data_IF_108668892438
#
_entry.id   IF_108668892438
#
_cell.length_a   1.000
_cell.length_b   1.000
_cell.length_c   1.000
_cell.angle_alpha   90.00
_cell.angle_beta   90.00
_cell.angle_gamma   90.00
#
_symmetry.space_group_name_H-M   'P 1'
#
loop_
_entity.id
_entity.type
_entity.pdbx_description
1 polymer ?
#
# COMPACT_ATOMS: atom_id res chain seq x y z
N UNK A 1 1.75 28.36 -12.92
CA UNK A 1 2.24 26.98 -12.30
C UNK A 1 0.98 26.73 -11.01
N UNK A 2 0.30 25.58 -10.87
CA UNK A 2 -0.51 25.36 -9.88
C UNK A 2 0.44 25.44 -8.61
N UNK A 3 -0.33 25.96 -7.35
CA UNK A 3 0.05 26.33 -6.57
C UNK A 3 0.60 24.83 -5.42
N UNK A 4 1.26 24.15 -5.57
CA UNK A 4 1.32 22.70 -4.55
C UNK A 4 1.39 22.48 -3.50
N UNK A 5 1.84 23.55 -2.52
CA UNK A 5 1.28 24.09 -1.09
C UNK A 5 0.09 24.10 -1.20
N UNK A 6 -0.60 24.80 -1.51
CA UNK A 6 -2.25 25.15 -1.36
C UNK A 6 -2.77 23.33 -1.68
N UNK A 7 -2.25 23.00 -2.57
CA UNK A 7 -2.69 21.54 -3.32
C UNK A 7 -2.41 20.72 -2.24
N UNK A 8 -1.14 20.64 -1.25
CA UNK A 8 -1.15 19.56 0.09
C UNK A 8 -2.44 19.95 1.04
N UNK A 9 -2.17 21.31 1.22
CA UNK A 9 -3.15 21.44 2.59
C UNK A 9 -4.49 21.30 2.17
N UNK A 10 -5.07 21.80 0.81
CA UNK A 10 -6.76 21.61 0.69
C UNK A 10 -6.46 20.13 0.80
N UNK A 11 -5.63 19.06 0.40
CA UNK A 11 -5.94 17.23 0.03
C UNK A 11 -6.07 16.87 1.64
N UNK A 12 -5.22 17.79 2.67
CA UNK A 12 -4.51 17.51 4.35
C UNK A 12 -3.39 16.65 4.24
N UNK A 13 -2.96 16.97 2.87
CA UNK A 13 -1.30 15.92 3.19
C UNK A 13 0.03 17.27 3.63
N UNK A 14 -0.43 18.12 4.29
CA UNK A 14 0.69 18.95 4.88
C UNK A 14 0.87 19.14 6.05
N UNK A 15 1.39 18.42 6.82
CA UNK A 15 2.04 18.12 8.08
C UNK A 15 3.22 19.50 8.53
N UNK A 16 4.25 19.47 8.43
CA UNK A 16 5.15 20.74 8.92
C UNK A 16 5.86 21.24 7.07
N UNK A 17 6.18 22.62 7.03
CA UNK A 17 6.75 22.58 5.91
C UNK A 17 7.77 24.39 6.41
N UNK A 18 9.13 24.27 5.89
CA UNK A 18 9.80 25.05 6.28
C UNK A 18 9.66 27.12 5.96
N UNK A 19 10.28 27.40 6.29
CA UNK A 19 9.45 28.72 6.32
C UNK A 19 10.11 29.41 4.67
N UNK A 20 9.86 29.74 3.86
CA UNK A 20 9.94 30.60 2.47
C UNK A 20 9.33 29.60 1.62
N UNK A 21 9.19 28.09 1.54
CA UNK A 21 9.33 27.19 0.94
C UNK A 21 7.89 27.50 -0.03
N UNK A 22 7.05 27.96 0.12
CA UNK A 22 5.51 27.76 -0.76
C UNK A 22 6.01 29.17 -1.99
N UNK A 23 6.56 30.62 -1.08
CA UNK A 23 7.20 31.49 -1.90
C UNK A 23 8.37 30.92 -2.81
N UNK A 24 9.04 30.33 -2.55
CA UNK A 24 10.04 29.78 -3.22
C UNK A 24 9.78 29.00 -4.40
N UNK A 25 8.59 28.15 -4.21
CA UNK A 25 8.28 27.40 -5.08
C UNK A 25 7.07 28.16 -5.63
N UNK A 26 6.19 28.82 -5.66
CA UNK A 26 5.51 30.11 -6.69
C UNK A 26 6.41 30.64 -8.03
N UNK A 27 7.85 31.21 -7.63
CA UNK A 27 8.86 31.70 -8.23
C UNK A 27 9.77 31.02 -8.76
N UNK A 28 9.45 29.45 -8.68
CA UNK A 28 10.85 28.63 -9.33
C UNK A 28 10.63 27.24 -9.71
N UNK A 29 10.73 26.63 -11.14
CA UNK A 29 10.15 25.03 -11.26
C UNK A 29 11.28 24.36 -10.26
N UNK A 30 11.02 23.57 -9.17
CA UNK A 30 12.13 22.97 -8.68
C UNK A 30 12.07 21.72 -8.59
N UNK A 31 13.34 20.85 -8.48
CA UNK A 31 13.50 19.78 -8.30
C UNK A 31 13.51 19.11 -7.07
N UNK A 32 12.45 18.16 -6.79
CA UNK A 32 12.35 17.78 -5.13
C UNK A 32 12.28 16.12 -5.11
N UNK A 33 12.95 15.57 -3.60
CA UNK A 33 12.96 14.08 -3.62
C UNK A 33 11.84 13.78 -2.76
N UNK A 34 11.64 12.18 -2.58
CA UNK A 34 11.27 11.55 -1.28
C UNK A 34 12.06 10.56 -1.73
N UNK A 35 12.69 9.76 -0.41
CA UNK A 35 13.49 8.52 0.05
C UNK A 35 12.48 7.09 0.07
N UNK A 36 12.70 6.16 -0.40
CA UNK A 36 11.88 5.08 0.00
C UNK A 36 12.97 4.00 0.28
N UNK A 37 13.31 3.28 1.71
CA UNK A 37 14.03 1.74 1.85
C UNK A 37 13.08 1.00 1.70
N UNK A 38 14.23 0.02 0.57
CA UNK A 38 13.30 -1.54 0.25
C UNK A 38 13.35 -2.51 0.43
N UNK A 39 12.88 -2.05 2.02
CA UNK A 39 12.53 -3.30 3.07
C UNK A 39 11.50 -4.57 2.67
N UNK A 40 11.02 -4.53 1.07
CA UNK A 40 10.55 -5.50 0.50
C UNK A 40 10.19 -5.31 -1.04
N UNK A 41 10.38 -6.74 -1.77
CA UNK A 41 9.83 -6.40 -2.76
C UNK A 41 8.21 -5.71 -3.41
N UNK A 42 7.89 -5.05 -2.62
CA UNK A 42 6.53 -4.17 -2.17
C UNK A 42 6.60 -2.99 -1.88
N UNK A 43 5.71 -1.77 -2.42
CA UNK A 43 4.87 -1.15 -1.52
C UNK A 43 3.82 -0.93 -0.97
N UNK A 44 3.51 -0.61 -0.07
CA UNK A 44 1.91 -0.74 0.72
C UNK A 44 1.46 0.47 0.73
N UNK A 45 0.05 0.24 0.95
CA UNK A 45 -0.58 1.85 1.17
C UNK A 45 -0.27 2.87 2.19
N UNK A 46 0.90 2.42 3.04
CA UNK A 46 1.32 2.95 4.17
C UNK A 46 2.63 4.68 3.49
N UNK A 47 2.70 3.53 2.20
CA UNK A 47 3.94 4.42 1.09
C UNK A 47 3.32 5.33 0.49
N UNK A 48 2.13 5.03 0.08
CA UNK A 48 1.63 5.57 -1.23
C UNK A 48 1.34 7.16 -1.17
N UNK A 49 0.53 7.83 0.50
CA UNK A 49 0.70 8.96 0.40
C UNK A 49 1.90 9.78 0.38
N UNK A 50 3.42 9.34 0.23
CA UNK A 50 4.44 9.61 -0.12
C UNK A 50 4.75 10.31 -1.28
N UNK A 51 4.00 9.39 -2.25
CA UNK A 51 4.20 8.92 -3.57
C UNK A 51 3.15 10.03 -4.47
N UNK A 52 1.99 10.06 -3.82
CA UNK A 52 1.26 10.75 -4.05
C UNK A 52 1.78 12.43 -3.75
N UNK A 53 2.65 12.45 -2.93
CA UNK A 53 3.09 14.01 -2.84
C UNK A 53 3.65 14.12 -3.94
N UNK A 54 5.01 13.38 -4.50
CA UNK A 54 5.54 13.64 -5.72
C UNK A 54 4.75 13.74 -6.79
N UNK A 55 3.60 12.78 -6.96
CA UNK A 55 2.61 12.64 -7.94
C UNK A 55 1.92 14.07 -8.34
N UNK A 56 1.30 14.81 -7.22
CA UNK A 56 0.62 15.93 -6.84
C UNK A 56 1.96 17.24 -7.48
N UNK A 57 3.62 17.06 -7.04
CA UNK A 57 4.17 17.82 -7.54
C UNK A 57 4.66 17.82 -8.83
N UNK A 58 4.48 16.60 -9.48
CA UNK A 58 4.96 17.00 -10.98
C UNK A 58 3.99 17.00 -11.90
N UNK A 59 2.31 16.92 -10.95
CA UNK A 59 1.58 17.69 -11.92
C UNK A 59 1.07 19.10 -11.56
N UNK A 60 1.82 19.80 -10.80
CA UNK A 60 1.69 21.31 -10.27
C UNK A 60 3.22 21.50 -10.84
N UNK A 61 4.00 20.84 -12.33
CA UNK A 61 5.10 21.29 -12.88
C UNK A 61 6.26 21.21 -12.81
N UNK A 62 6.57 21.17 -11.44
CA UNK A 62 7.58 20.48 -10.50
C UNK A 62 8.38 19.39 -11.48
N UNK A 63 9.44 18.86 -10.81
CA UNK A 63 10.46 17.59 -10.73
C UNK A 63 10.70 16.71 -9.82
N UNK A 64 9.97 15.53 -10.16
CA UNK A 64 10.06 14.78 -8.70
C UNK A 64 11.12 13.50 -9.10
N UNK A 65 12.00 13.19 -8.07
CA UNK A 65 13.34 12.39 -8.11
C UNK A 65 12.50 11.37 -7.01
N UNK A 66 12.30 10.01 -7.04
CA UNK A 66 12.02 9.34 -6.14
C UNK A 66 13.84 7.90 -5.77
N UNK A 67 13.94 8.63 -4.74
CA UNK A 67 15.24 8.31 -3.94
C UNK A 67 15.25 6.73 -3.42
N UNK A 68 15.53 5.59 -4.16
CA UNK A 68 15.67 4.11 -3.18
C UNK A 68 17.17 3.90 -2.92
N UNK A 69 16.40 3.81 -1.21
CA UNK A 69 17.79 3.75 0.09
C UNK A 69 17.95 2.49 -0.29
N UNK A 70 19.57 2.10 -1.32
CA UNK A 70 20.07 0.88 -1.31
C UNK A 70 20.87 0.78 -0.54
N UNK A 71 21.56 2.05 -0.12
CA UNK A 71 22.73 1.97 1.05
C UNK A 71 21.92 1.52 2.46
N UNK A 72 20.85 3.05 2.31
CA UNK A 72 20.11 3.35 3.65
C UNK A 72 19.52 2.57 4.31
N UNK A 73 18.51 1.19 2.87
CA UNK A 73 18.07 0.16 3.39
C UNK A 73 19.28 -1.23 4.21
N UNK A 74 20.30 -1.46 4.18
CA UNK A 74 21.77 -1.97 4.94
C UNK A 74 21.56 -1.70 6.11
N UNK A 75 21.17 -0.62 6.55
CA UNK A 75 21.18 0.22 7.88
C UNK A 75 20.28 0.47 8.44
N UNK A 76 19.05 0.74 8.20
CA UNK A 76 17.70 0.75 8.48
C UNK A 76 17.60 2.10 8.87
N UNK A 77 16.63 2.28 9.30
CA UNK A 77 15.77 3.93 9.54
C UNK A 77 14.95 3.50 10.90
N UNK A 78 15.88 4.38 12.12
CA UNK A 78 15.26 4.34 13.48
C UNK A 78 13.67 5.09 13.96
N UNK A 79 13.43 5.46 12.59
CA UNK A 79 12.43 6.62 13.17
C UNK A 79 11.07 5.75 13.18
N UNK A 80 10.12 6.35 14.62
CA UNK A 80 9.03 5.86 14.47
C UNK A 80 9.11 4.40 14.94
N UNK A 81 10.39 3.74 15.49
CA UNK A 81 10.19 2.50 15.86
C UNK A 81 11.23 2.36 17.39
N UNK A 82 10.25 0.67 17.66
CA UNK A 82 11.23 0.63 19.27
C UNK A 82 12.07 0.10 19.32
N UNK A 83 12.43 -0.85 17.99
CA UNK A 83 13.69 -2.13 18.02
C UNK A 83 14.25 -1.98 16.61
N UNK A 84 15.70 -2.68 16.59
CA UNK A 84 16.34 -2.47 15.26
C UNK A 84 15.74 -3.25 14.28
N UNK A 85 16.12 -2.83 12.80
CA UNK A 85 15.68 -4.13 11.90
C UNK A 85 16.32 -5.00 11.52
N UNK A 86 15.96 -5.76 11.28
CA UNK A 86 16.73 -6.73 10.35
C UNK A 86 17.47 -6.70 9.26
N UNK A 87 18.72 -6.57 8.68
CA UNK A 87 19.51 -6.06 7.85
C UNK A 87 19.51 -7.27 6.63
N UNK A 88 19.33 -6.68 5.90
CA UNK A 88 18.68 -7.16 3.94
C UNK A 88 20.07 -7.43 3.72
N UNK A 89 20.41 -8.72 2.80
CA UNK A 89 21.27 -8.64 1.93
C UNK A 89 21.26 -7.95 0.72
N UNK A 90 22.18 -7.63 -0.04
CA UNK A 90 22.29 -6.96 -0.97
C UNK A 90 21.72 -7.17 -2.04
N UNK A 91 21.69 -8.31 -2.45
CA UNK A 91 20.83 -9.36 -3.75
C UNK A 91 19.76 -9.01 -3.52
N UNK A 92 19.03 -9.30 -2.58
CA UNK A 92 17.08 -9.13 -1.98
C UNK A 92 17.28 -7.74 -2.09
N UNK A 93 17.90 -6.79 -1.66
CA UNK A 93 17.87 -5.12 -1.71
C UNK A 93 17.50 -4.86 -3.31
N UNK A 94 18.40 -5.02 -4.20
CA UNK A 94 18.62 -4.95 -5.64
C UNK A 94 16.95 -5.55 -6.20
N UNK A 95 16.84 -6.57 -5.67
CA UNK A 95 15.31 -7.05 -6.22
C UNK A 95 14.09 -6.25 -5.89
N UNK A 96 14.38 -6.02 -4.56
CA UNK A 96 13.12 -5.16 -3.70
C UNK A 96 12.99 -4.02 -4.78
N UNK A 97 14.46 -3.05 -5.43
CA UNK A 97 14.43 -1.81 -6.19
C UNK A 97 13.97 -2.25 -7.24
N UNK A 98 14.40 -3.03 -8.19
CA UNK A 98 13.69 -3.05 -9.35
C UNK A 98 11.94 -3.41 -9.30
N UNK A 99 11.29 -4.25 -8.18
CA UNK A 99 10.23 -4.13 -8.04
C UNK A 99 9.75 -3.02 -7.65
N UNK A 100 9.96 -2.47 -6.69
CA UNK A 100 9.56 -0.51 -6.13
C UNK A 100 9.90 -0.02 -7.64
N UNK A 101 10.79 -0.01 -8.44
CA UNK A 101 10.65 0.83 -9.49
C UNK A 101 9.71 0.33 -10.61
N UNK A 102 9.39 -1.00 -10.74
CA UNK A 102 7.77 -0.73 -11.13
C UNK A 102 6.65 -0.55 -10.92
N UNK A 103 6.17 -0.71 -9.93
CA UNK A 103 5.70 0.09 -8.70
C UNK A 103 5.00 1.64 -9.32
N UNK A 104 6.26 2.12 -8.79
CA UNK A 104 6.46 3.55 -8.92
C UNK A 104 6.44 3.90 -10.18
N UNK A 105 6.10 3.59 -11.58
CA UNK A 105 5.82 4.01 -12.98
C UNK A 105 4.66 4.15 -13.57
N UNK A 106 3.58 3.70 -12.31
CA UNK A 106 2.33 3.72 -12.33
C UNK A 106 1.65 4.42 -12.00
N UNK A 107 2.69 5.68 -10.93
CA UNK A 107 2.09 6.80 -10.38
C UNK A 107 2.92 8.52 -11.07
N UNK A 108 3.89 8.54 -10.90
CA UNK A 108 4.96 9.31 -12.08
C UNK A 108 5.50 8.81 -13.37
N UNK A 109 5.36 10.01 -14.28
CA UNK A 109 5.92 10.35 -15.52
C UNK A 109 7.04 9.60 -15.42
N UNK A 110 7.89 8.36 -15.46
CA UNK A 110 9.28 8.41 -15.96
C UNK A 110 10.04 8.96 -17.66
N UNK A 111 8.65 8.39 -18.50
CA UNK A 111 9.22 8.06 -20.36
C UNK A 111 8.88 9.46 -20.57
N UNK A 112 8.15 10.42 -19.99
CA UNK A 112 7.12 11.21 -20.90
C UNK A 112 8.66 12.53 -21.27
N UNK A 113 8.23 13.08 -22.38
CA UNK A 113 9.07 14.18 -23.07
C UNK A 113 9.03 15.44 -22.32
N UNK A 114 8.19 15.87 -21.27
CA UNK A 114 7.64 16.90 -20.53
C UNK A 114 9.60 17.07 -19.73
N UNK A 115 9.80 18.39 -19.06
CA UNK A 115 11.28 18.67 -18.76
C UNK A 115 10.91 18.43 -17.72
N UNK A 116 9.74 18.00 -16.92
CA UNK A 116 9.59 17.80 -15.37
C UNK A 116 9.33 16.40 -14.93
N UNK A 117 9.59 15.23 -16.09
CA UNK A 117 9.92 13.97 -15.79
C UNK A 117 10.10 13.53 -14.73
N UNK A 118 9.66 12.34 -13.93
CA UNK A 118 10.39 11.92 -12.86
C UNK A 118 11.47 11.44 -12.97
N UNK A 119 13.05 10.75 -11.60
CA UNK A 119 13.75 10.31 -12.19
C UNK A 119 13.79 9.37 -10.65
N UNK A 120 14.75 8.28 -11.15
CA UNK A 120 14.79 7.56 -10.22
C UNK A 120 16.09 7.20 -9.57
N UNK A 121 16.50 7.57 -8.45
CA UNK A 121 17.93 7.20 -8.73
C UNK A 121 18.25 6.06 -7.19
N UNK A 122 19.46 5.87 -6.42
CA UNK A 122 20.04 4.76 -6.03
C UNK A 122 21.00 5.54 -5.04
N UNK A 123 20.91 5.43 -3.67
CA UNK A 123 21.63 5.92 -2.98
C UNK A 123 23.53 5.16 -2.58
N UNK A 124 22.43 3.94 -2.80
CA UNK A 124 24.25 2.78 -3.06
C UNK A 124 25.29 3.42 -4.09
N UNK A 125 25.18 3.73 -5.29
CA UNK A 125 25.44 4.56 -6.09
C UNK A 125 26.56 5.64 -5.72
N UNK A 126 26.12 6.52 -4.72
CA UNK A 126 27.39 7.32 -4.23
C UNK A 126 27.87 7.26 -2.71
N UNK A 127 27.57 5.98 -2.10
CA UNK A 127 27.86 5.34 -1.13
C UNK A 127 28.37 4.17 -0.70
N UNK A 128 28.12 3.35 -1.89
CA UNK A 128 29.10 2.45 -1.95
C UNK A 128 31.13 2.44 -1.83
N UNK A 129 30.99 3.54 -2.44
CA UNK A 129 32.79 4.23 -2.45
C UNK A 129 33.29 4.93 -1.42
N UNK A 130 32.35 4.92 -0.43
CA UNK A 130 32.40 6.14 0.62
C UNK A 130 33.13 5.43 1.85
N UNK A 131 34.45 5.95 1.90
CA UNK A 131 35.44 5.06 3.14
C UNK A 131 34.82 5.80 4.09
N UNK A 132 34.64 5.33 5.35
CA UNK A 132 34.33 5.45 6.53
C UNK A 132 35.39 6.37 7.08
N UNK A 133 36.26 7.02 6.69
CA UNK A 133 37.65 7.89 7.22
C UNK A 133 36.61 9.25 6.20
N UNK A 134 36.70 9.11 5.59
CA UNK A 134 36.15 10.06 4.17
C UNK A 134 35.11 10.39 4.24
N UNK A 135 34.12 9.62 4.81
CA UNK A 135 32.59 9.99 5.13
C UNK A 135 32.58 10.91 6.70
N UNK A 136 33.34 10.52 7.46
CA UNK A 136 33.92 11.02 8.97
C UNK A 136 34.33 12.47 8.80
N UNK A 137 35.21 12.53 7.67
CA UNK A 137 36.26 14.01 7.39
C UNK A 137 35.11 14.84 6.74
N UNK A 138 33.80 14.17 5.59
CA UNK A 138 33.66 15.31 4.49
C UNK A 138 31.74 15.09 5.21
N UNK A 139 31.66 14.43 5.49
CA UNK A 139 29.91 14.80 6.75
C UNK A 139 30.01 14.68 7.89
N UNK A 140 30.63 13.78 8.58
CA UNK A 140 30.44 13.75 10.15
C UNK A 140 31.13 15.21 10.53
N UNK A 141 32.10 15.95 10.19
CA UNK A 141 32.66 17.18 11.15
C UNK A 141 31.50 18.27 11.12
N UNK A 142 31.09 18.23 9.94
CA UNK A 142 29.67 19.21 9.88
C UNK A 142 28.62 19.17 10.91
N UNK A 143 28.25 18.32 11.16
CA UNK A 143 26.83 17.72 12.07
C UNK A 143 27.61 17.46 13.54
N UNK A 144 27.03 17.89 14.66
CA UNK A 144 27.75 17.48 16.31
C UNK A 144 26.85 17.15 16.48
N UNK A 145 27.28 15.99 17.79
CA UNK A 145 26.81 15.28 18.31
C UNK A 145 25.86 15.69 18.71
N UNK A 146 25.78 16.80 19.78
CA UNK A 146 24.98 17.57 20.87
C UNK A 146 23.66 17.97 19.62
N UNK A 147 23.36 18.02 18.59
CA UNK A 147 22.34 18.39 17.00
C UNK A 147 21.83 17.25 17.09
N UNK A 148 22.52 15.43 16.81
CA UNK A 148 22.28 14.88 16.67
C UNK A 148 21.57 14.24 17.32
N UNK A 149 21.90 14.24 18.90
CA UNK A 149 21.68 13.86 20.18
C UNK A 149 19.91 14.64 20.48
N UNK A 150 19.71 15.77 20.09
CA UNK A 150 18.61 16.31 20.25
C UNK A 150 17.25 16.21 19.34
N UNK A 151 17.44 14.87 18.59
CA UNK A 151 16.19 15.05 17.57
C UNK A 151 15.49 14.17 18.19
N UNK A 152 14.18 14.00 18.17
CA UNK A 152 12.79 13.63 18.86
C UNK A 152 13.10 12.42 18.73
N UNK A 153 13.41 11.67 17.47
CA UNK A 153 13.63 9.97 17.32
C UNK A 153 14.28 9.55 18.05
N UNK A 154 15.57 10.63 18.05
CA UNK A 154 16.94 10.00 19.13
C UNK A 154 16.62 10.15 20.48
N UNK A 155 15.96 10.68 20.96
CA UNK A 155 15.62 11.29 22.66
C UNK A 155 14.78 10.05 22.79
N UNK A 156 13.80 10.12 21.74
CA UNK A 156 12.88 8.69 22.42
C UNK A 156 13.38 7.32 22.79
N UNK A 157 14.51 6.87 21.57
CA UNK A 157 15.00 6.33 21.71
C UNK A 157 16.38 5.79 23.21
N UNK A 158 16.90 6.98 23.38
CA UNK A 158 17.45 6.99 24.16
C UNK A 158 16.83 7.23 26.11
N UNK A 159 15.70 7.79 26.03
CA UNK A 159 15.06 7.76 27.59
C UNK A 159 13.74 7.38 26.89
N UNK A 160 13.08 6.75 26.30
CA UNK A 160 12.01 5.33 25.93
C UNK A 160 11.88 4.31 26.85
N UNK A 161 10.59 3.62 26.74
CA UNK A 161 10.76 1.91 27.06
C UNK A 161 11.53 1.20 26.09
N UNK A 162 11.91 1.34 25.26
CA UNK A 162 12.46 0.77 24.31
C UNK A 162 13.79 0.12 25.24
N UNK A 163 13.52 -1.35 24.87
CA UNK A 163 14.23 -2.75 25.84
C UNK A 163 16.10 -2.65 24.78
N UNK A 164 15.90 -2.40 23.80
CA UNK A 164 16.99 -2.03 23.31
C UNK A 164 17.53 -0.49 22.92
N UNK A 165 18.74 0.07 23.83
CA UNK A 165 19.96 0.72 23.19
C UNK A 165 19.28 1.29 21.66
N UNK A 166 20.18 2.51 21.26
CA UNK A 166 20.00 3.18 20.18
C UNK A 166 21.65 2.74 19.22
N UNK A 167 21.85 1.98 18.39
CA UNK A 167 23.32 1.35 18.04
C UNK A 167 23.38 2.23 17.10
N UNK A 168 24.89 2.25 17.27
CA UNK A 168 25.78 3.28 16.38
C UNK A 168 25.51 3.15 14.96
N UNK A 169 25.30 2.25 14.22
CA UNK A 169 24.64 1.94 12.97
C UNK A 169 22.94 2.77 13.08
N UNK A 170 22.42 2.52 13.61
CA UNK A 170 20.51 3.16 14.05
C UNK A 170 21.27 5.26 14.15
N UNK A 171 22.33 5.24 14.59
CA UNK A 171 22.63 6.95 15.05
C UNK A 171 23.19 7.69 13.83
N UNK A 172 23.96 6.62 12.55
CA UNK A 172 24.42 7.53 11.57
C UNK A 172 23.38 7.69 10.44
N UNK A 173 22.15 7.04 11.02
CA UNK A 173 20.98 6.94 9.63
C UNK A 173 20.81 8.71 9.10
N UNK A 174 20.61 9.22 10.28
CA UNK A 174 20.50 11.04 9.58
C UNK A 174 21.35 11.60 9.13
N UNK A 175 23.01 11.34 9.37
CA UNK A 175 23.81 11.56 8.47
C UNK A 175 23.83 10.84 6.88
N UNK A 176 23.56 9.73 6.76
CA UNK A 176 23.32 9.21 5.60
C UNK A 176 22.37 10.16 4.99
N UNK A 177 21.00 9.72 5.42
CA UNK A 177 20.09 10.55 4.44
C UNK A 177 20.28 12.08 4.29
N UNK A 178 20.90 13.11 5.31
CA UNK A 178 21.55 14.33 5.15
C UNK A 178 22.15 14.57 3.93
N UNK A 179 22.99 13.58 4.01
CA UNK A 179 24.45 13.16 2.40
C UNK A 179 23.68 12.90 1.60
N UNK A 180 22.82 12.65 1.08
CA UNK A 180 21.46 11.66 0.15
C UNK A 180 21.40 13.43 -0.57
N UNK A 181 20.77 14.10 0.44
CA UNK A 181 19.88 15.47 -0.29
C UNK A 181 21.58 16.61 -0.53
N UNK A 182 22.10 16.36 0.56
CA UNK A 182 23.56 17.08 -0.61
C UNK A 182 24.09 17.05 -1.62
N UNK A 183 24.44 15.64 -1.52
CA UNK A 183 24.41 14.99 -3.08
C UNK A 183 23.45 15.48 -3.95
N UNK A 184 22.20 14.86 -3.84
CA UNK A 184 20.78 15.31 -5.03
C UNK A 184 21.30 17.00 -5.04
N UNK A 185 21.67 17.39 -4.23
CA UNK A 185 21.28 18.74 -4.58
C UNK A 185 22.62 19.47 -5.61
N UNK A 186 23.75 18.75 -5.03
CA UNK A 186 24.68 19.10 -5.81
C UNK A 186 24.98 18.31 -7.58
N UNK A 187 24.54 17.45 -7.60
CA UNK A 187 24.78 16.69 -8.94
C UNK A 187 23.02 16.84 -9.65
N UNK A 188 22.16 16.67 -9.17
CA UNK A 188 20.96 16.68 -9.66
C UNK A 188 20.12 18.80 -9.57
N UNK A 189 20.46 19.41 -8.62
CA UNK A 189 19.76 20.53 -8.21
C UNK A 189 18.70 20.55 -7.43
N UNK A 190 18.53 19.63 -6.51
CA UNK A 190 17.23 19.26 -5.77
C UNK A 190 17.55 19.90 -4.36
N UNK A 191 16.34 20.92 -4.67
CA UNK A 191 16.27 22.27 -3.31
C UNK A 191 15.05 21.86 -2.58
N UNK A 192 14.18 20.61 -2.56
CA UNK A 192 12.93 20.37 -1.98
C UNK A 192 12.99 18.61 -1.32
N UNK A 193 13.30 18.59 -0.10
CA UNK A 193 12.92 17.14 0.44
C UNK A 193 11.58 16.64 0.85
N UNK A 194 11.04 15.80 0.15
CA UNK A 194 9.15 15.48 1.02
C UNK A 194 9.47 13.85 1.68
N UNK A 195 8.69 13.98 2.51
CA UNK A 195 9.00 13.05 3.70
C UNK A 195 7.53 12.56 4.22
N UNK A 196 6.96 11.33 5.20
CA UNK A 196 6.45 11.58 6.27
C UNK A 196 7.08 12.37 7.66
N UNK A 197 6.26 12.76 8.37
CA UNK A 197 6.21 13.61 9.57
C UNK A 197 7.13 13.50 10.26
N UNK A 198 7.07 11.68 10.42
CA UNK A 198 8.45 11.02 11.57
C UNK A 198 10.03 11.20 10.79
N UNK A 199 9.73 11.90 9.28
CA UNK A 199 11.01 12.22 9.26
C UNK A 199 11.58 13.87 9.16
N UNK A 200 11.26 14.18 9.45
CA UNK A 200 11.16 15.45 9.89
C UNK A 200 12.84 15.89 10.30
N UNK A 201 13.14 15.11 11.08
CA UNK A 201 14.22 15.16 11.98
C UNK A 201 15.32 15.06 11.39
N UNK A 202 15.45 13.90 10.05
CA UNK A 202 16.48 13.33 9.34
C UNK A 202 16.35 14.43 8.19
N UNK A 203 15.47 15.00 8.06
CA UNK A 203 15.31 15.69 6.29
C UNK A 203 15.95 16.96 6.89
N UNK A 204 15.76 17.87 8.23
CA UNK A 204 16.30 18.71 8.38
C UNK A 204 17.70 18.90 8.76
N UNK A 205 17.84 17.14 9.01
CA UNK A 205 19.72 17.50 9.55
C UNK A 205 19.93 17.09 7.53
N UNK A 206 19.66 17.13 6.95
CA UNK A 206 20.18 17.79 5.20
C UNK A 206 19.99 18.67 4.68
N UNK A 207 19.10 19.93 5.44
CA UNK A 207 19.43 21.47 5.28
C UNK A 207 20.16 21.82 5.75
N UNK A 208 21.01 21.26 7.16
CA UNK A 208 21.57 21.84 7.90
C UNK A 208 22.98 21.48 7.51
N UNK A 209 23.73 20.17 7.14
CA UNK A 209 24.38 19.60 6.34
C UNK A 209 24.95 20.62 4.99
N UNK A 210 23.46 20.93 4.15
CA UNK A 210 23.59 21.66 3.22
C UNK A 210 24.52 22.86 3.41
N UNK A 211 23.56 23.74 4.42
CA UNK A 211 24.14 25.25 5.27
C UNK A 211 25.49 24.96 5.69
N UNK A 212 26.07 24.23 6.26
CA UNK A 212 27.43 23.63 6.89
C UNK A 212 28.46 23.70 5.84
N UNK A 213 28.05 23.32 4.58
CA UNK A 213 28.94 22.57 3.91
C UNK A 213 28.97 23.90 2.44
N UNK A 214 27.69 24.53 2.08
CA UNK A 214 27.87 25.19 1.25
C UNK A 214 27.96 26.63 1.43
N UNK A 215 27.23 27.20 2.70
CA UNK A 215 26.81 28.14 3.44
C UNK A 215 25.38 28.83 3.47
N UNK A 216 25.33 29.63 4.52
CA UNK A 216 23.46 29.82 4.82
C UNK A 216 22.69 30.55 3.50
N UNK A 217 23.00 30.52 2.75
CA UNK A 217 22.82 31.78 1.23
C UNK A 217 21.88 30.86 0.56
N UNK A 218 22.24 29.42 0.52
CA UNK A 218 21.64 27.95 -0.19
C UNK A 218 20.30 27.92 0.39
N UNK A 219 19.26 28.02 -0.50
CA UNK A 219 17.68 27.46 -0.29
C UNK A 219 17.63 26.29 -0.45
N UNK A 220 17.09 25.37 0.60
CA UNK A 220 17.05 24.07 0.60
C UNK A 220 15.60 23.87 1.63
N UNK A 221 14.47 23.19 1.25
CA UNK A 221 13.42 23.18 2.02
C UNK A 221 12.56 21.73 1.97
N UNK A 222 11.93 21.27 3.21
CA UNK A 222 11.49 20.20 3.60
C UNK A 222 9.84 20.56 3.97
N UNK A 223 9.08 19.67 2.98
CA UNK A 223 7.98 19.60 3.26
C UNK A 223 7.29 18.27 3.83
N UNK A 224 6.70 17.70 5.19
CA UNK A 224 6.33 16.39 5.38
C UNK A 224 4.55 16.44 5.12
N UNK A 225 4.18 15.36 4.95
CA UNK A 225 2.60 14.93 5.10
C UNK A 225 2.62 13.91 6.86
N UNK A 226 1.24 14.24 7.12
CA UNK A 226 0.74 13.24 8.62
C UNK A 226 0.85 11.89 8.20
N UNK A 227 1.26 11.53 9.29
CA UNK A 227 1.26 10.04 9.25
C UNK A 227 -0.29 9.62 9.38
N UNK A 228 -0.61 8.43 8.66
CA UNK A 228 -1.94 8.00 8.53
C UNK A 228 -2.39 7.11 9.71
N UNK A 229 -3.16 7.24 10.00
CA UNK A 229 -3.59 6.45 11.24
C UNK A 229 -5.21 6.26 10.98
N UNK A 230 -5.61 4.72 11.41
CA UNK A 230 -6.80 4.79 11.29
C UNK A 230 -7.70 5.31 12.70
N UNK A 231 -9.20 5.27 12.11
CA UNK A 231 -9.53 6.07 13.30
C UNK A 231 -9.40 5.48 15.17
N UNK A 232 -8.88 4.01 15.14
CA UNK A 232 -8.94 3.69 16.06
C UNK A 232 -7.26 3.79 16.37
N UNK A 233 -6.60 4.79 16.24
CA UNK A 233 -5.24 5.06 16.28
C UNK A 233 -4.30 3.97 15.53
N UNK A 234 -4.65 3.01 15.20
CA UNK A 234 -3.86 1.73 14.63
C UNK A 234 -3.08 2.39 13.14
N UNK A 235 -2.07 1.77 12.97
CA UNK A 235 -0.86 2.01 12.03
C UNK A 235 -1.73 2.03 10.49
N UNK A 236 -2.35 2.99 9.47
CA UNK A 236 -3.03 2.87 8.26
C UNK A 236 -2.26 1.55 7.43
N UNK A 237 -3.02 0.99 6.42
CA UNK A 237 -2.36 0.25 6.09
C UNK A 237 -2.37 -1.22 6.59
N UNK A 238 -2.72 -1.60 7.70
CA UNK A 238 -2.23 -2.68 8.46
C UNK A 238 -3.33 -3.72 8.61
N UNK A 239 -3.83 -4.78 8.43
CA UNK A 239 -4.50 -5.45 8.48
C UNK A 239 -4.79 -6.67 9.38
N UNK A 240 -5.36 -7.55 10.13
CA UNK A 240 -5.13 -8.80 10.88
C UNK A 240 -4.29 -10.06 9.87
N UNK A 241 -4.55 -9.66 8.97
CA UNK A 241 -3.30 -10.56 7.99
C UNK A 241 -1.86 -9.65 7.50
N UNK A 242 -2.11 -8.55 8.11
CA UNK A 242 -0.48 -7.86 7.86
C UNK A 242 -0.50 -6.83 7.06
N UNK A 243 -0.40 -6.31 5.92
CA UNK A 243 0.33 -4.99 5.19
C UNK A 243 -0.89 -4.99 4.15
N UNK A 244 -1.48 -4.23 3.70
CA UNK A 244 -2.05 -3.97 2.15
C UNK A 244 -1.28 -3.44 1.26
N UNK A 245 -0.31 -4.46 0.70
CA UNK A 245 0.51 -4.22 -0.34
C UNK A 245 0.14 -3.68 -1.64
N UNK A 246 0.95 -3.19 -2.57
CA UNK A 246 0.50 -2.34 -3.85
C UNK A 246 0.37 -3.80 -5.23
N UNK A 247 1.22 -4.95 -4.92
CA UNK A 247 2.01 -6.12 -5.27
C UNK A 247 0.35 -6.92 -5.39
N UNK A 248 0.27 -7.53 -6.27
CA UNK A 248 -1.48 -8.32 -6.92
C UNK A 248 -1.23 -9.45 -6.02
N UNK A 249 -0.19 -9.57 -6.62
CA UNK A 249 0.53 -11.63 -5.85
C UNK A 249 0.51 -11.49 -4.37
N UNK A 250 0.71 -10.24 -3.43
CA UNK A 250 0.75 -10.18 -2.00
C UNK A 250 -0.98 -9.37 -0.93
N UNK A 251 -1.46 -9.25 -2.07
CA UNK A 251 -2.60 -8.48 -1.70
C UNK A 251 -3.57 -8.60 -3.18
N UNK A 252 -4.57 -9.08 -3.05
CA UNK A 252 -5.71 -9.26 -4.19
C UNK A 252 -6.26 -8.23 -4.25
N UNK A 253 -5.83 -8.00 -5.85
CA UNK A 253 -7.04 -6.69 -6.29
C UNK A 253 -8.32 -6.68 -5.84
N UNK A 254 -8.96 -7.61 -5.30
CA UNK A 254 -10.52 -7.61 -5.00
C UNK A 254 -10.35 -7.46 -3.35
N UNK A 255 -9.14 -8.24 -2.96
CA UNK A 255 -8.72 -7.73 -1.29
C UNK A 255 -8.43 -6.32 -1.30
N UNK A 256 -7.66 -5.75 -1.59
CA UNK A 256 -7.47 -4.49 -2.15
C UNK A 256 -8.79 -3.20 -2.10
N UNK A 257 -9.43 -3.59 -3.59
CA UNK A 257 -10.49 -3.06 -3.49
C UNK A 257 -11.77 -3.03 -1.87
N UNK A 258 -11.86 -4.15 -1.51
CA UNK A 258 -12.50 -4.00 -0.09
C UNK A 258 -12.06 -3.67 1.27
N UNK A 259 -10.46 -3.39 0.70
CA UNK A 259 -10.22 -2.12 2.16
C UNK A 259 -10.66 -0.98 1.80
N UNK A 260 -10.51 -0.61 0.58
CA UNK A 260 -10.90 0.83 0.61
C UNK A 260 -12.44 1.13 0.75
N UNK A 261 -13.07 -0.20 -0.18
CA UNK A 261 -14.57 0.20 0.13
C UNK A 261 -15.16 -0.17 1.54
N UNK A 262 -14.33 -0.69 2.71
CA UNK A 262 -14.83 -0.65 4.13
C UNK A 262 -14.18 0.47 4.72
N UNK A 263 -13.02 1.17 4.70
CA UNK A 263 -13.15 2.67 5.37
C UNK A 263 -14.08 2.83 5.39
N UNK A 264 -14.13 3.67 7.35
CA UNK A 264 -15.12 4.43 7.70
C UNK A 264 -15.86 6.16 6.99
N UNK A 265 -16.79 6.72 7.47
CA UNK A 265 -17.10 7.71 6.34
C UNK A 265 -16.54 9.05 6.52
N UNK A 266 -15.62 9.45 7.68
CA UNK A 266 -14.43 10.46 8.21
C UNK A 266 -13.24 9.78 6.98
N UNK A 267 -12.93 8.73 7.33
CA UNK A 267 -11.63 7.81 6.47
C UNK A 267 -12.04 8.10 5.18
N UNK A 268 -12.92 7.79 4.77
CA UNK A 268 -13.47 7.70 3.26
C UNK A 268 -13.05 9.39 2.44
N UNK A 269 -13.64 10.52 3.38
CA UNK A 269 -13.91 12.03 3.31
C UNK A 269 -12.10 12.42 3.31
N UNK A 270 -11.54 11.46 3.87
CA UNK A 270 -10.23 12.01 4.03
C UNK A 270 -9.35 11.69 2.82
N UNK A 271 -9.26 9.98 2.66
CA UNK A 271 -8.75 9.52 2.14
C UNK A 271 -8.91 9.50 0.18
N UNK A 272 -10.04 10.14 -0.01
CA UNK A 272 -10.93 10.46 -1.61
C UNK A 272 -9.73 11.60 -1.84
N UNK A 273 -9.11 12.76 -1.01
CA UNK A 273 -8.63 13.57 -0.80
C UNK A 273 -6.87 13.57 -1.20
N UNK A 274 -6.74 12.49 -0.60
CA UNK A 274 -5.17 12.17 -0.30
C UNK A 274 -4.87 10.94 -1.46
N UNK A 275 -5.71 9.94 -2.38
CA UNK A 275 -5.62 8.95 -2.93
C UNK A 275 -5.86 9.05 -3.91
N UNK A 276 -6.54 10.15 -4.35
CA UNK A 276 -7.07 10.23 -5.83
C UNK A 276 -6.40 11.39 -6.86
N UNK A 277 -6.74 11.41 -8.08
CA UNK A 277 -6.57 12.86 -8.73
C UNK A 277 -7.62 13.36 -9.67
N UNK A 278 -8.84 13.35 -8.57
CA UNK A 278 -10.26 13.43 -8.75
C UNK A 278 -9.91 15.08 -8.00
N UNK A 279 -10.61 16.18 -9.76
CA UNK A 279 -10.03 17.42 -8.95
C UNK A 279 -11.47 17.92 -7.67
N UNK A 280 -10.90 19.12 -7.21
CA UNK A 280 -11.68 19.66 -5.92
C UNK A 280 -13.09 19.57 -5.83
N UNK A 281 -13.82 20.13 -7.42
CA UNK A 281 -14.88 20.41 -7.53
C UNK A 281 -15.65 18.94 -7.33
N UNK A 282 -15.19 17.74 -7.88
CA UNK A 282 -15.99 16.44 -8.26
C UNK A 282 -15.51 16.01 -7.06
N UNK A 283 -14.76 16.47 -5.74
CA UNK A 283 -14.61 15.52 -4.85
C UNK A 283 -15.79 16.05 -3.87
N UNK A 284 -15.83 17.71 -3.50
CA UNK A 284 -16.75 18.58 -2.94
C UNK A 284 -18.00 17.65 -3.23
N UNK A 285 -18.56 17.69 -4.37
CA UNK A 285 -19.63 16.81 -5.18
C UNK A 285 -19.79 15.87 -4.01
N UNK A 286 -18.94 14.77 -4.48
CA UNK A 286 -18.83 13.69 -4.01
C UNK A 286 -18.97 12.83 -2.76
N UNK A 287 -18.87 14.11 -1.48
CA UNK A 287 -18.80 14.36 -0.64
C UNK A 287 -20.25 14.55 -0.02
N UNK A 288 -20.78 16.08 -0.46
CA UNK A 288 -21.65 16.04 -0.06
C UNK A 288 -22.75 15.57 -0.71
N UNK A 289 -23.17 14.43 -1.69
CA UNK A 289 -23.47 13.69 -1.96
C UNK A 289 -23.55 12.24 -0.56
N UNK A 290 -22.28 11.88 -0.67
CA UNK A 290 -22.36 10.93 0.83
C UNK A 290 -22.93 11.34 1.67
N UNK A 291 -22.96 12.73 2.53
CA UNK A 291 -23.30 13.48 3.61
C UNK A 291 -25.41 13.01 3.67
N UNK A 292 -25.79 13.08 2.74
CA UNK A 292 -26.96 13.16 2.49
C UNK A 292 -27.52 11.55 2.67
N UNK A 293 -26.92 10.86 2.31
CA UNK A 293 -27.26 9.51 2.35
C UNK A 293 -25.81 8.39 2.56
N UNK A 294 -25.24 8.25 3.54
CA UNK A 294 -23.96 7.38 3.90
C UNK A 294 -23.99 6.07 4.14
N UNK A 295 -25.49 5.58 4.10
CA UNK A 295 -25.94 3.86 4.07
C UNK A 295 -25.67 3.64 2.29
N UNK A 296 -25.47 4.64 1.74
CA UNK A 296 -25.01 3.88 0.49
C UNK A 296 -23.47 3.17 -0.12
N UNK A 297 -22.70 4.14 1.19
CA UNK A 297 -21.51 3.95 0.74
C UNK A 297 -20.98 4.59 -0.65
N UNK A 298 -21.42 5.64 -1.41
CA UNK A 298 -21.11 5.87 -2.76
C UNK A 298 -19.83 6.86 -2.60
N UNK A 299 -19.42 6.93 -1.99
CA UNK A 299 -17.85 7.75 -1.14
C UNK A 299 -16.73 6.54 -1.22
N UNK A 300 -17.00 5.39 -0.74
CA UNK A 300 -15.93 4.35 -0.17
C UNK A 300 -15.99 3.70 -1.81
N UNK A 301 -17.31 3.44 -2.46
CA UNK A 301 -16.95 3.18 -3.84
C UNK A 301 -16.10 3.77 -5.00
N UNK A 302 -16.28 5.04 -4.62
CA UNK A 302 -15.56 5.91 -6.09
C UNK A 302 -14.27 5.81 -5.14
N UNK A 303 -13.91 5.82 -4.18
CA UNK A 303 -12.67 5.71 -3.62
C UNK A 303 -11.54 4.36 -3.94
N UNK A 304 -12.54 3.43 -4.08
CA UNK A 304 -12.38 2.22 -3.85
C UNK A 304 -11.63 1.79 -5.36
N UNK A 305 -12.73 2.34 -5.88
CA UNK A 305 -12.56 2.17 -7.89
C UNK A 305 -11.47 3.01 -8.62
N UNK A 306 -10.91 4.45 -8.08
CA UNK A 306 -10.19 5.04 -8.65
C UNK A 306 -8.63 4.44 -7.74
N UNK A 307 -8.75 4.21 -6.41
CA UNK A 307 -7.71 3.76 -6.31
C UNK A 307 -7.03 2.31 -6.82
N UNK A 308 -8.04 1.18 -6.92
CA UNK A 308 -7.69 0.29 -7.38
C UNK A 308 -7.31 0.40 -9.15
N UNK A 309 -8.00 1.16 -9.51
CA UNK A 309 -7.43 1.64 -11.09
C UNK A 309 -6.38 1.87 -11.06
N UNK A 310 -5.88 3.09 -10.26
CA UNK A 310 -4.53 3.44 -10.43
C UNK A 310 -3.08 2.30 -10.10
N UNK A 311 -3.81 1.73 -9.09
CA UNK A 311 -2.52 1.07 -8.39
C UNK A 311 -2.72 -0.84 -9.19
N UNK A 312 -3.79 -1.38 -9.65
CA UNK A 312 -3.58 -2.38 -10.66
C UNK A 312 -4.15 -2.09 -12.03
N UNK A 313 -5.68 -2.29 -12.29
CA UNK A 313 -5.99 -1.87 -13.58
C UNK A 313 -7.44 -1.91 -13.67
N UNK A 314 -8.37 -1.62 -15.06
CA UNK A 314 -9.63 -1.36 -14.50
C UNK A 314 -9.70 -2.48 -14.90
N UNK A 315 -9.25 -3.45 -15.51
CA UNK A 315 -9.54 -5.18 -15.97
C UNK A 315 -9.26 -5.68 -14.59
N UNK A 316 -8.86 -5.68 -13.55
CA UNK A 316 -8.76 -5.80 -11.99
C UNK A 316 -9.66 -5.51 -10.96
N UNK A 317 -9.92 -4.34 -11.43
CA UNK A 317 -11.30 -3.44 -10.72
C UNK A 317 -12.84 -4.09 -11.34
N UNK A 318 -12.78 -3.91 -12.63
CA UNK A 318 -14.08 -5.08 -12.86
C UNK A 318 -14.16 -6.41 -12.19
N UNK A 319 -13.33 -7.29 -12.08
CA UNK A 319 -12.76 -8.88 -11.70
C UNK A 319 -13.26 -8.29 -10.00
N UNK A 320 -12.56 -7.46 -9.46
CA UNK A 320 -12.89 -7.40 -8.33
C UNK A 320 -14.35 -6.78 -7.59
N UNK A 321 -15.12 -6.03 -8.30
CA UNK A 321 -16.38 -5.77 -8.10
C UNK A 321 -17.13 -7.03 -8.66
N UNK A 322 -17.09 -7.63 -9.74
CA UNK A 322 -17.63 -9.22 -9.82
C UNK A 322 -17.54 -9.86 -8.45
N UNK A 323 -16.71 -10.25 -8.11
CA UNK A 323 -16.33 -10.90 -6.72
C UNK A 323 -17.20 -10.57 -5.73
N UNK A 324 -17.07 -9.22 -5.43
CA UNK A 324 -17.45 -8.79 -4.61
C UNK A 324 -19.36 -9.14 -4.84
N UNK A 325 -19.90 -8.99 -5.79
CA UNK A 325 -20.79 -9.34 -5.90
C UNK A 325 -21.55 -10.72 -5.94
N UNK A 326 -20.35 -11.64 -6.14
CA UNK A 326 -20.77 -13.55 -5.90
C UNK A 326 -21.06 -14.01 -4.47
N UNK A 327 -20.74 -12.67 -3.24
CA UNK A 327 -21.31 -13.33 -2.02
C UNK A 327 -23.20 -12.65 -1.55
N UNK A 328 -23.48 -11.81 -2.54
CA UNK A 328 -24.42 -11.15 -2.46
C UNK A 328 -25.65 -11.74 -3.76
N UNK A 329 -25.52 -13.24 -4.26
CA UNK A 329 -26.00 -13.55 -4.99
C UNK A 329 -26.41 -12.96 -6.52
N UNK A 330 -25.51 -12.52 -6.93
CA UNK A 330 -25.68 -11.72 -8.31
C UNK A 330 -24.95 -11.94 -9.16
N UNK A 331 -23.89 -13.20 -8.81
CA UNK A 331 -23.14 -14.28 -9.36
C UNK A 331 -22.98 -15.06 -10.48
N UNK A 332 -22.69 -15.51 -11.45
CA UNK A 332 -23.32 -16.62 -11.88
C UNK A 332 -21.85 -17.91 -12.30
N UNK A 333 -22.15 -19.12 -12.66
CA UNK A 333 -21.04 -20.12 -12.61
C UNK A 333 -19.87 -19.28 -13.38
N UNK A 334 -19.90 -19.02 -14.56
CA UNK A 334 -19.02 -18.00 -15.55
C UNK A 334 -17.93 -16.97 -14.50
N UNK A 335 -18.78 -16.55 -13.33
CA UNK A 335 -17.71 -15.86 -13.00
C UNK A 335 -17.13 -16.00 -11.65
N UNK A 336 -17.69 -17.13 -11.31
CA UNK A 336 -16.74 -18.32 -10.72
C UNK A 336 -15.38 -18.49 -10.88
N UNK A 337 -15.67 -19.21 -12.94
CA UNK A 337 -14.83 -19.61 -13.66
C UNK A 337 -13.64 -18.91 -14.35
N UNK A 338 -14.22 -17.28 -13.83
CA UNK A 338 -13.16 -16.37 -14.15
C UNK A 338 -11.92 -15.96 -13.21
N UNK A 339 -12.36 -16.24 -11.84
CA UNK A 339 -11.45 -15.62 -10.94
C UNK A 339 -10.44 -16.35 -10.51
N UNK A 340 -8.93 -15.96 -10.35
CA UNK A 340 -8.31 -16.47 -10.15
C UNK A 340 -8.29 -17.27 -8.89
N UNK A 341 -7.18 -18.30 -8.83
CA UNK A 341 -7.75 -18.82 -7.28
C UNK A 341 -7.41 -17.98 -5.99
N UNK A 342 -6.53 -17.26 -6.13
CA UNK A 342 -6.30 -16.54 -5.07
C UNK A 342 -6.81 -15.34 -4.35
N UNK A 343 -7.78 -15.21 -5.60
CA UNK A 343 -8.91 -14.15 -5.41
C UNK A 343 -10.16 -15.24 -5.00
N UNK A 344 -10.52 -16.51 -5.24
CA UNK A 344 -11.51 -17.21 -4.80
C UNK A 344 -11.40 -17.46 -3.23
N UNK A 345 -10.41 -17.84 -2.94
CA UNK A 345 -9.97 -17.50 -1.64
C UNK A 345 -9.91 -16.11 -0.59
N UNK A 346 -9.71 -15.51 -1.10
CA UNK A 346 -9.70 -14.71 -0.54
C UNK A 346 -11.51 -14.24 -0.54
N UNK A 347 -12.27 -13.91 -1.49
CA UNK A 347 -13.79 -14.06 -1.59
C UNK A 347 -13.94 -14.99 -0.57
N UNK A 348 -13.44 -16.04 -0.05
CA UNK A 348 -14.39 -17.74 0.60
C UNK A 348 -13.83 -17.73 1.91
N UNK A 349 -12.60 -17.09 2.42
CA UNK A 349 -11.56 -17.11 3.34
C UNK A 349 -12.77 -17.23 4.81
N UNK A 350 -13.63 -16.54 4.92
CA UNK A 350 -14.52 -16.51 6.21
C UNK A 350 -15.80 -17.73 5.66
N UNK A 351 -15.75 -18.25 4.77
CA UNK A 351 -16.61 -19.50 4.56
C UNK A 351 -16.32 -20.70 5.40
N UNK A 352 -17.20 -21.76 5.58
CA UNK A 352 -16.27 -23.19 6.22
C UNK A 352 -15.71 -23.82 5.06
N UNK A 353 -14.35 -24.55 5.47
CA UNK A 353 -13.70 -25.18 4.26
C UNK A 353 -13.81 -26.65 4.51
N UNK A 354 -13.52 -27.27 3.56
CA UNK A 354 -13.96 -28.95 3.74
C UNK A 354 -12.96 -29.26 2.51
N UNK A 355 -12.38 -30.40 2.40
CA UNK A 355 -11.50 -31.15 1.64
C UNK A 355 -11.86 -32.85 1.00
N UNK A 356 -12.17 -32.57 -0.26
CA UNK A 356 -12.27 -34.44 -0.13
C UNK A 356 -10.90 -34.59 -1.17
N UNK A 357 -10.76 -36.26 -1.29
CA UNK A 357 -10.02 -36.75 -1.99
C UNK A 357 -10.85 -36.66 -3.73
N UNK A 358 -10.01 -36.72 -4.61
CA UNK A 358 -10.02 -36.87 -6.18
C UNK A 358 -11.11 -38.19 -6.77
N UNK A 359 -10.85 -39.40 -5.87
CA UNK A 359 -11.67 -40.65 -5.70
C UNK A 359 -13.04 -40.67 -5.51
N UNK A 360 -12.92 -39.80 -5.23
CA UNK A 360 -14.64 -39.56 -4.37
C UNK A 360 -15.61 -38.68 -5.30
N UNK A 361 -15.04 -37.92 -6.58
CA UNK A 361 -15.41 -37.41 -7.56
C UNK A 361 -16.09 -38.75 -8.45
N UNK A 362 -17.46 -38.37 -8.67
CA UNK A 362 -18.02 -39.36 -9.76
C UNK A 362 -19.12 -39.94 -8.59
N UNK A 363 -19.30 -39.63 -6.97
CA UNK A 363 -20.32 -40.28 -6.11
C UNK A 363 -21.41 -38.76 -6.18
N UNK A 364 -22.82 -39.49 -6.10
CA UNK A 364 -23.57 -38.48 -5.31
C UNK A 364 -23.55 -37.22 -4.66
N UNK A 365 -23.74 -36.23 -4.84
CA UNK A 365 -23.71 -35.11 -4.39
C UNK A 365 -24.59 -35.32 -2.60
N UNK A 366 -25.20 -35.98 -2.76
CA UNK A 366 -25.83 -36.30 -1.00
C UNK A 366 -24.27 -36.68 -0.51
N UNK A 367 -23.96 -37.79 -1.08
CA UNK A 367 -23.16 -38.49 0.26
C UNK A 367 -21.48 -37.97 0.31
N UNK A 368 -21.24 -36.93 -1.34
CA UNK A 368 -20.02 -36.40 -0.83
C UNK A 368 -20.19 -35.12 -0.17
N UNK A 369 -21.49 -33.94 -0.29
CA UNK A 369 -21.65 -32.97 1.69
C UNK A 369 -22.17 -33.34 2.53
N UNK A 370 -22.79 -34.28 2.72
CA UNK A 370 -23.24 -34.73 3.96
C UNK A 370 -22.41 -36.00 4.82
N UNK A 371 -20.95 -35.55 4.92
CA UNK A 371 -19.89 -36.44 5.44
C UNK A 371 -20.18 -36.01 6.81
N UNK A 372 -19.62 -37.17 7.85
CA UNK A 372 -19.99 -36.66 9.28
C UNK A 372 -18.69 -35.99 9.66
N UNK A 373 -19.09 -35.33 10.87
CA UNK A 373 -18.51 -33.59 11.07
C UNK A 373 -18.32 -32.75 10.03
N UNK A 374 -19.61 -32.64 8.73
CA UNK A 374 -19.61 -31.54 8.22
C UNK A 374 -20.54 -30.89 8.31
N UNK A 375 -20.60 -29.45 8.65
CA UNK A 375 -21.62 -28.49 8.58
C UNK A 375 -22.31 -28.09 7.51
N UNK A 376 -22.56 -28.52 6.33
CA UNK A 376 -22.51 -27.93 4.89
C UNK A 376 -24.59 -29.08 5.08
N UNK A 377 -24.67 -29.95 5.65
CA UNK A 377 -25.93 -30.44 5.83
C UNK A 377 -25.74 -31.56 7.06
N UNK A 378 -26.62 -30.95 8.21
CA UNK A 378 -26.51 -32.47 9.18
C UNK A 378 -27.27 -33.43 9.07
N UNK A 379 -28.02 -34.00 8.01
CA UNK A 379 -28.20 -34.89 7.43
C UNK A 379 -28.43 -35.07 5.79
N UNK A 380 -28.62 -36.27 5.27
CA UNK A 380 -28.72 -36.52 3.92
C UNK A 380 -30.47 -36.56 3.54
N UNK A 381 -31.37 -36.39 4.93
CA UNK A 381 -32.45 -35.94 4.51
C UNK A 381 -32.80 -34.76 4.46
N UNK A 382 -32.10 -34.01 5.45
CA UNK A 382 -32.38 -32.20 5.29
C UNK A 382 -32.19 -31.85 3.59
N UNK A 383 -30.92 -32.45 3.37
CA UNK A 383 -30.71 -32.02 2.17
C UNK A 383 -31.21 -32.91 0.55
N UNK A 384 -32.00 -33.46 0.86
CA UNK A 384 -32.90 -33.93 -0.07
C UNK A 384 -33.92 -33.27 0.32
N UNK A 385 -34.46 -32.50 1.31
CA UNK A 385 -35.54 -31.89 1.62
C UNK A 385 -35.54 -30.51 1.07
N UNK A 386 -33.85 -30.02 1.04
CA UNK A 386 -33.69 -28.50 0.54
C UNK A 386 -33.41 -28.39 -0.94
N UNK A 387 -32.70 -29.48 -1.67
CA UNK A 387 -32.88 -30.12 -3.28
C UNK A 387 -34.37 -29.34 -3.64
N UNK A 388 -35.00 -30.85 -2.99
CA UNK A 388 -36.40 -30.50 -3.66
C UNK A 388 -37.34 -29.09 -3.65
N UNK A 389 -36.63 -28.41 -2.42
CA UNK A 389 -37.03 -27.26 -2.48
C UNK A 389 -36.44 -25.97 -3.09
N UNK A 390 -35.65 -26.28 -3.92
CA UNK A 390 -34.69 -25.29 -4.73
C UNK A 390 -33.78 -24.49 -4.12
N UNK A 391 -33.54 -25.37 -2.58
CA UNK A 391 -32.86 -24.54 -1.26
C UNK A 391 -31.16 -24.72 -1.34
N UNK A 392 -30.76 -25.29 -2.44
CA UNK A 392 -29.39 -25.80 -2.30
C UNK A 392 -28.72 -25.58 -4.45
N UNK A 393 -27.44 -25.24 -4.10
CA UNK A 393 -26.88 -24.40 -5.50
C UNK A 393 -25.65 -25.15 -5.19
N UNK A 394 -24.93 -25.66 -6.49
CA UNK A 394 -23.44 -25.81 -6.43
C UNK A 394 -22.65 -25.08 -7.83
N UNK A 395 -22.26 -24.38 -7.01
CA UNK A 395 -21.38 -23.44 -8.13
C UNK A 395 -21.99 -22.19 -8.78
N UNK A 396 -22.96 -21.75 -7.95
CA UNK A 396 -24.09 -20.96 -8.48
C UNK A 396 -25.50 -21.45 -9.15
N UNK A 397 -25.09 -22.63 -9.94
CA UNK A 397 -25.94 -23.31 -10.07
C UNK A 397 -27.20 -24.14 -9.54
N UNK A 398 -28.33 -24.38 -10.06
CA UNK A 398 -29.12 -25.00 -9.02
C UNK A 398 -29.29 -26.36 -9.13
N UNK A 399 -29.08 -27.02 -7.79
CA UNK A 399 -29.17 -28.84 -7.83
C UNK A 399 -30.00 -28.94 -7.70
N UNK A 400 -30.90 -29.93 -9.06
CA UNK A 400 -31.96 -30.06 -9.02
C UNK A 400 -32.36 -31.42 -8.62
N UNK A 401 -30.91 -32.69 -8.73
CA UNK A 401 -30.72 -33.74 -8.01
C UNK A 401 -30.06 -34.12 -7.24
N UNK A 402 -30.20 -34.58 -5.70
CA UNK A 402 -29.54 -34.29 -4.66
C UNK A 402 -28.43 -36.09 -5.06
N UNK A 403 -28.98 -36.83 -5.83
CA UNK A 403 -27.96 -37.86 -6.43
C UNK A 403 -27.68 -37.95 -7.54
N UNK A 404 -27.88 -36.52 -7.75
CA UNK A 404 -26.33 -36.52 -9.16
C UNK A 404 -25.20 -36.12 -8.66
N UNK A 405 -24.26 -37.17 -9.43
CA UNK A 405 -22.84 -37.43 -9.45
C UNK A 405 -22.40 -36.13 -9.35
N UNK A 406 -20.99 -35.52 -8.13
CA UNK A 406 -20.30 -34.54 -8.65
C UNK A 406 -19.14 -35.50 -9.65
N UNK A 407 -18.71 -34.24 -10.49
CA UNK A 407 -17.91 -34.91 -11.62
C UNK A 407 -16.37 -33.76 -11.33
N UNK A 408 -15.25 -34.32 -12.29
CA UNK A 408 -14.39 -33.11 -12.43
C UNK A 408 -15.00 -31.82 -13.31
N UNK A 409 -15.84 -31.65 -14.30
CA UNK A 409 -16.54 -30.86 -15.10
C UNK A 409 -17.53 -30.10 -14.24
N UNK A 410 -17.87 -30.40 -13.04
CA UNK A 410 -18.16 -29.45 -12.08
C UNK A 410 -16.93 -28.68 -10.97
N UNK A 411 -16.05 -29.25 -11.44
CA UNK A 411 -14.97 -28.01 -10.38
C UNK A 411 -14.78 -26.90 -11.00
N UNK A 412 -14.39 -25.58 -10.16
CA UNK A 412 -13.82 -24.66 -10.25
C UNK A 412 -12.41 -24.78 -10.33
N UNK A 413 -11.63 -24.18 -11.58
CA UNK A 413 -10.58 -24.15 -11.93
C UNK A 413 -9.78 -25.67 -10.99
N UNK A 414 -10.71 -26.58 -11.72
CA UNK A 414 -9.84 -28.03 -11.30
C UNK A 414 -9.75 -28.68 -10.10
N UNK A 415 -10.22 -27.67 -9.12
CA UNK A 415 -9.77 -27.79 -7.61
C UNK A 415 -10.72 -27.96 -6.66
N UNK A 416 -11.95 -26.75 -6.85
CA UNK A 416 -12.77 -26.33 -5.78
C UNK A 416 -14.78 -26.53 -6.21
N UNK A 417 -15.14 -26.36 -5.36
CA UNK A 417 -16.73 -26.72 -5.62
C UNK A 417 -17.63 -25.69 -4.40
N UNK A 418 -18.17 -24.67 -5.04
CA UNK A 418 -18.56 -23.54 -4.32
C UNK A 418 -20.35 -24.43 -4.04
N UNK A 419 -20.44 -24.57 -2.69
CA UNK A 419 -21.72 -25.40 -2.25
C UNK A 419 -22.68 -24.16 -1.34
N UNK A 420 -23.89 -23.47 -1.53
CA UNK A 420 -24.65 -23.16 -1.46
C UNK A 420 -25.89 -23.58 -0.57
N UNK A 421 -26.05 -23.12 1.06
CA UNK A 421 -27.73 -23.42 1.29
C UNK A 421 -28.34 -22.67 1.01
N UNK A 422 -29.24 -22.23 1.06
CA UNK A 422 -30.23 -20.99 1.14
C UNK A 422 -29.92 -19.54 0.43
N UNK A 423 -30.10 -18.81 1.16
CA UNK A 423 -29.63 -17.75 0.18
C UNK A 423 -28.26 -17.09 0.96
N UNK A 424 -27.81 -17.41 1.88
CA UNK A 424 -26.38 -16.89 2.40
C UNK A 424 -25.82 -17.81 3.30
N UNK A 425 -25.48 -18.88 3.63
CA UNK A 425 -24.83 -19.88 3.33
C UNK A 425 -23.71 -20.61 2.52
N UNK A 426 -22.63 -20.18 2.85
CA UNK A 426 -21.66 -20.76 1.27
C UNK A 426 -20.09 -21.50 2.37
N UNK A 427 -19.87 -22.46 1.35
CA UNK A 427 -19.34 -23.47 2.02
C UNK A 427 -18.33 -23.97 0.78
N UNK A 428 -16.57 -23.91 0.88
CA UNK A 428 -15.98 -24.38 -0.10
C UNK A 428 -15.20 -25.37 -0.17
N UNK A 429 -15.47 -26.18 -0.90
CA UNK A 429 -15.11 -27.67 -0.84
C UNK A 429 -14.05 -27.68 -2.07
N UNK A 430 -12.53 -28.07 -1.24
CA UNK A 430 -11.64 -28.26 -1.94
C UNK A 430 -11.12 -29.96 -2.83
N UNK A 431 -10.56 -30.33 -3.85
CA UNK A 431 -10.25 -30.74 -4.05
C UNK A 431 -9.05 -31.83 -3.98
N UNK A 432 -8.50 -32.60 -2.97
CA UNK A 432 -7.10 -32.92 -2.75
C UNK A 432 -6.39 -33.81 -3.94
N UNK A 433 -5.10 -34.08 -3.79
CA UNK A 433 -4.27 -35.32 -4.32
C UNK A 433 -4.97 -36.47 -4.47
#
# INVERSE_FOLDING_TARGET
>A
MKNFVEELKWRGMLAQIMPGTEEYLLEHTVSAYLGTDPTADSLHIGHLCGIMMLRHLQRCGHKPYLLVGGATGMIGDPSGKSAERNLLDAETLYHNQEAIKKQASKFLDFDGTAPNKAEMVNNYDWMKDFSFLDFAREVGKHITVNYMMAKESVQQRLNGTARDGLSFTEFTYQLLQGYDFLHLYREHGVRLQLGGNDQWGNMTTGTELIHRTLGNDVETFCITCPLITKADGKKFGKTESGNVWLDAKRTTPYAFYQFWLNVADDEAERYIRIFTDLDHETIEGLITEHRQDPGRRALQRRLAEEVTVMVHSREDLDMAIAASNILFGKATRETLEQLEEATLNDVFKDVPHYTISRDQLGQPAVDIFCQEGWQIFPSKSEMRKLVKGNGVSLNKEKLTAFDRPVTAEDLIDGKYLLVQRGKKNYYLVSVGE
#
